data_IF_958016514645
#
_entry.id   IF_958016514645
#
_cell.length_a   1.000
_cell.length_b   1.000
_cell.length_c   1.000
_cell.angle_alpha   90.00
_cell.angle_beta   90.00
_cell.angle_gamma   90.00
#
_symmetry.space_group_name_H-M   'P 1'
#
loop_
_entity.id
_entity.type
_entity.pdbx_description
1 polymer ?
#
# COMPACT_ATOMS: atom_id res chain seq x y z
N UNK A 1 -52.00 -4.24 43.70
CA UNK A 1 -53.11 -5.22 43.72
C UNK A 1 -51.95 -6.46 42.88
N UNK A 2 -51.66 -7.29 43.99
CA UNK A 2 -52.39 -8.78 44.34
C UNK A 2 -51.73 -9.40 42.95
N UNK A 3 -51.05 -10.65 43.24
CA UNK A 3 -51.37 -11.59 44.34
C UNK A 3 -49.98 -12.86 43.42
N UNK A 4 -49.06 -12.91 44.46
CA UNK A 4 -48.95 -14.34 45.75
C UNK A 4 -49.52 -14.84 45.19
N UNK A 5 -48.24 -16.84 44.26
CA UNK A 5 -48.71 -17.57 44.83
C UNK A 5 -47.83 -18.73 44.83
N UNK A 6 -47.41 -19.01 46.26
CA UNK A 6 -45.95 -20.36 46.32
C UNK A 6 -46.69 -21.68 45.64
N UNK A 7 -46.02 -22.42 45.23
CA UNK A 7 -46.71 -23.78 46.04
C UNK A 7 -45.05 -24.60 45.44
N UNK A 8 -44.18 -25.05 46.31
CA UNK A 8 -44.81 -26.54 47.21
C UNK A 8 -43.63 -27.72 46.70
N UNK A 9 -42.55 -27.68 47.63
CA UNK A 9 -42.01 -28.78 47.84
C UNK A 9 -42.55 -30.40 47.52
N UNK A 10 -41.35 -31.22 46.60
CA UNK A 10 -41.97 -32.47 46.50
C UNK A 10 -40.30 -33.42 46.45
N UNK A 11 -40.13 -33.93 47.61
CA UNK A 11 -38.84 -34.63 48.02
C UNK A 11 -39.53 -36.16 47.36
N UNK A 12 -38.66 -37.15 46.59
CA UNK A 12 -38.84 -38.72 46.51
C UNK A 12 -37.53 -38.81 46.53
N UNK A 13 -37.22 -39.53 47.61
CA UNK A 13 -36.15 -40.71 48.08
C UNK A 13 -36.70 -41.55 46.98
N UNK A 14 -35.08 -42.37 45.98
CA UNK A 14 -35.35 -43.16 45.08
C UNK A 14 -34.22 -44.45 46.11
N UNK A 15 -33.84 -45.08 46.47
CA UNK A 15 -33.46 -46.47 47.18
C UNK A 15 -32.19 -46.64 46.04
N UNK A 16 -30.88 -46.61 46.15
CA UNK A 16 -30.57 -47.38 45.33
C UNK A 16 -30.03 -48.41 45.64
N UNK A 17 -30.48 -49.44 44.52
CA UNK A 17 -29.71 -51.02 44.32
C UNK A 17 -28.42 -50.96 43.92
N UNK A 18 -27.71 -51.09 44.49
CA UNK A 18 -26.17 -51.76 44.44
C UNK A 18 -26.40 -52.79 43.52
N UNK A 19 -26.52 -52.66 42.26
CA UNK A 19 -26.58 -53.95 41.49
C UNK A 19 -24.63 -54.16 41.00
N UNK A 20 -23.95 -55.18 41.24
CA UNK A 20 -22.34 -55.26 40.38
C UNK A 20 -22.37 -55.10 39.21
N UNK A 21 -21.91 -53.72 39.34
CA UNK A 21 -21.46 -54.09 37.47
C UNK A 21 -19.80 -54.58 37.06
N UNK A 22 -20.14 -55.53 36.54
CA UNK A 22 -18.46 -56.13 36.00
C UNK A 22 -18.14 -55.18 35.43
N UNK A 23 -16.97 -54.31 35.46
CA UNK A 23 -16.87 -53.35 34.10
C UNK A 23 -16.20 -54.60 32.97
N UNK A 24 -16.78 -54.72 32.15
CA UNK A 24 -15.96 -55.54 31.26
C UNK A 24 -14.77 -54.63 30.79
N UNK A 25 -13.54 -55.05 30.63
CA UNK A 25 -12.39 -54.41 30.15
C UNK A 25 -12.49 -54.45 28.69
N UNK A 26 -12.75 -53.04 28.15
CA UNK A 26 -12.79 -52.69 26.94
C UNK A 26 -11.45 -52.52 26.70
N UNK A 27 -11.21 -53.17 25.51
CA UNK A 27 -9.65 -52.70 24.78
C UNK A 27 -10.03 -51.49 24.44
N UNK A 28 -8.75 -50.89 25.51
CA UNK A 28 -8.35 -49.66 25.54
C UNK A 28 -8.25 -49.17 23.93
N UNK A 29 -8.74 -48.45 22.91
CA UNK A 29 -8.91 -47.85 21.74
C UNK A 29 -7.40 -47.00 21.97
N UNK A 30 -5.71 -48.11 21.57
CA UNK A 30 -5.08 -46.82 21.34
C UNK A 30 -5.29 -45.81 20.47
N UNK A 31 -5.38 -44.78 20.85
CA UNK A 31 -5.34 -43.50 19.55
C UNK A 31 -3.91 -43.76 18.70
N UNK A 32 -4.65 -43.96 17.48
CA UNK A 32 -3.54 -43.89 16.34
C UNK A 32 -3.50 -42.45 16.66
N UNK A 33 -1.52 -42.54 15.95
CA UNK A 33 -0.78 -41.02 16.58
C UNK A 33 -1.41 -39.99 15.45
N UNK A 34 -1.92 -38.95 15.76
CA UNK A 34 -2.90 -37.82 14.80
C UNK A 34 -1.43 -37.70 14.14
N UNK A 35 -0.57 -37.90 13.19
CA UNK A 35 -0.28 -37.48 12.30
C UNK A 35 0.00 -35.76 12.60
N UNK A 36 0.55 -34.79 13.58
CA UNK A 36 1.07 -33.65 13.82
C UNK A 36 0.72 -32.81 12.78
N UNK A 37 -0.29 -32.50 12.50
CA UNK A 37 -0.41 -31.16 11.46
C UNK A 37 0.84 -30.25 11.40
N UNK A 38 1.71 -30.50 10.18
CA UNK A 38 2.77 -29.15 10.32
C UNK A 38 2.27 -28.17 10.54
N UNK A 39 2.35 -27.25 10.95
CA UNK A 39 2.26 -25.93 10.39
C UNK A 39 3.40 -25.67 10.09
N UNK A 40 2.87 -25.19 8.46
CA UNK A 40 4.37 -24.45 7.98
C UNK A 40 3.91 -23.21 8.15
N UNK A 41 5.18 -22.86 9.19
CA UNK A 41 5.20 -21.68 9.88
C UNK A 41 5.26 -20.41 8.72
N UNK A 42 3.71 -19.56 8.18
CA UNK A 42 3.82 -18.86 7.26
C UNK A 42 4.69 -17.76 7.65
N UNK A 43 5.05 -17.02 6.24
CA UNK A 43 5.92 -15.93 6.51
C UNK A 43 5.45 -15.18 6.88
N UNK A 44 5.87 -14.02 7.79
CA UNK A 44 5.27 -12.98 8.95
C UNK A 44 5.41 -11.33 8.43
N UNK A 45 4.93 -10.90 7.79
CA UNK A 45 4.75 -9.65 6.88
C UNK A 45 4.54 -8.46 8.25
N UNK A 46 4.31 -8.94 9.52
CA UNK A 46 4.77 -7.89 10.37
C UNK A 46 5.99 -7.05 10.57
N UNK A 47 5.53 -5.91 10.50
CA UNK A 47 6.78 -5.09 11.32
C UNK A 47 7.24 -3.68 10.50
N UNK A 48 8.56 -2.96 11.45
CA UNK A 48 9.32 -1.85 10.36
C UNK A 48 10.08 -2.33 9.03
N UNK A 49 10.28 -1.28 8.09
CA UNK A 49 10.78 -1.86 7.33
C UNK A 49 11.57 -0.87 6.45
N UNK A 50 12.88 -0.52 6.07
CA UNK A 50 13.31 0.48 4.89
C UNK A 50 13.55 -0.29 3.97
N UNK A 51 13.66 1.09 2.74
CA UNK A 51 14.30 0.35 1.61
C UNK A 51 14.23 1.63 0.44
N UNK A 52 14.96 0.58 -0.39
CA UNK A 52 15.32 1.79 -1.36
C UNK A 52 14.50 1.21 -3.10
N UNK A 53 14.00 2.34 -3.34
CA UNK A 53 13.28 2.44 -4.78
C UNK A 53 14.18 2.87 -6.06
N UNK A 54 13.46 2.25 -7.40
CA UNK A 54 14.15 3.22 -8.47
C UNK A 54 13.10 2.95 -9.43
N UNK A 55 12.77 3.54 -10.43
CA UNK A 55 12.32 3.20 -11.51
C UNK A 55 11.97 4.18 -12.38
N UNK A 56 10.87 3.81 -13.75
CA UNK A 56 10.91 4.77 -14.76
C UNK A 56 8.97 5.12 -14.51
N UNK A 57 9.00 6.44 -14.85
CA UNK A 57 8.29 7.51 -15.04
C UNK A 57 7.53 7.73 -16.31
N UNK A 58 6.76 7.75 -16.43
CA UNK A 58 5.76 8.64 -17.82
C UNK A 58 4.73 9.14 -17.17
N UNK A 59 4.21 10.41 -18.44
CA UNK A 59 2.87 10.77 -17.89
C UNK A 59 3.05 11.96 -19.22
N UNK A 60 1.38 12.52 -18.95
CA UNK A 60 1.13 13.73 -19.88
C UNK A 60 0.97 14.61 -19.37
N UNK A 61 1.34 15.95 -19.49
CA UNK A 61 1.16 17.28 -18.54
C UNK A 61 0.02 18.10 -20.06
N UNK A 62 -1.14 18.24 -19.59
CA UNK A 62 -1.86 18.71 -20.46
C UNK A 62 -2.16 20.30 -19.83
N UNK A 63 -2.08 21.42 -20.51
CA UNK A 63 -1.91 22.62 -21.11
C UNK A 63 -3.24 23.70 -21.71
N UNK A 64 -3.83 24.67 -20.94
CA UNK A 64 -4.94 25.18 -21.50
C UNK A 64 -5.23 26.29 -21.15
N UNK A 65 -4.73 26.83 -22.41
CA UNK A 65 -4.71 28.79 -22.14
C UNK A 65 -5.21 29.40 -23.08
N UNK A 66 -6.09 30.68 -22.91
CA UNK A 66 -6.93 30.88 -23.43
C UNK A 66 -6.69 31.32 -25.21
N UNK A 67 -5.45 31.52 -25.35
CA UNK A 67 -5.29 31.50 -26.83
C UNK A 67 -4.14 30.36 -27.33
N UNK A 68 -4.21 29.30 -26.65
CA UNK A 68 -3.51 27.66 -26.97
C UNK A 68 -3.40 26.86 -25.84
N UNK A 69 -4.15 25.48 -26.85
CA UNK A 69 -4.00 24.19 -25.88
C UNK A 69 -3.26 22.92 -26.28
N UNK A 70 -2.40 22.24 -25.69
CA UNK A 70 -1.75 21.38 -25.80
C UNK A 70 -1.21 20.66 -24.58
N UNK A 71 -0.76 19.46 -25.39
CA UNK A 71 0.29 18.65 -24.26
C UNK A 71 1.21 17.84 -24.65
N UNK A 72 2.33 17.51 -23.99
CA UNK A 72 3.27 17.10 -23.84
C UNK A 72 3.44 15.75 -23.35
N UNK A 73 4.38 14.98 -23.76
CA UNK A 73 4.64 13.55 -22.62
C UNK A 73 6.07 14.01 -22.02
N UNK A 74 5.93 13.43 -20.52
CA UNK A 74 6.70 13.55 -20.08
C UNK A 74 7.49 12.02 -19.69
N UNK A 75 9.18 12.09 -19.73
CA UNK A 75 9.53 11.00 -19.18
C UNK A 75 11.07 11.12 -18.31
N UNK A 76 11.06 9.91 -17.39
CA UNK A 76 12.18 9.74 -16.92
C UNK A 76 12.27 9.02 -15.80
N UNK A 77 13.65 8.65 -15.52
CA UNK A 77 13.98 7.83 -14.19
C UNK A 77 13.79 8.98 -12.63
N UNK A 78 13.68 7.82 -11.55
CA UNK A 78 13.07 8.24 -10.51
C UNK A 78 14.37 6.92 -9.65
N UNK A 79 14.37 7.83 -8.29
CA UNK A 79 14.82 6.83 -7.45
C UNK A 79 14.92 7.28 -6.10
N UNK A 80 14.73 6.40 -4.82
CA UNK A 80 14.40 6.92 -3.47
C UNK A 80 14.40 6.06 -2.63
N UNK A 81 13.98 6.83 -1.31
CA UNK A 81 14.02 5.78 -0.19
C UNK A 81 12.79 5.43 0.00
N UNK A 82 12.18 4.69 1.07
CA UNK A 82 11.27 4.10 0.92
C UNK A 82 10.98 3.23 2.84
N UNK A 83 10.54 4.27 3.59
CA UNK A 83 9.90 3.61 5.42
C UNK A 83 8.23 3.03 5.22
N UNK A 84 7.89 2.24 6.24
CA UNK A 84 6.83 1.75 6.48
C UNK A 84 6.68 0.45 7.48
N UNK A 85 5.44 0.39 7.93
CA UNK A 85 5.25 -0.37 8.71
C UNK A 85 4.03 -1.42 8.74
N UNK A 86 4.17 -2.61 8.52
CA UNK A 86 3.09 -3.13 8.22
C UNK A 86 2.47 -4.44 9.61
N UNK A 87 0.96 -4.57 9.44
CA UNK A 87 0.42 -5.49 10.79
C UNK A 87 0.01 -6.56 9.95
N UNK A 88 -0.04 -7.75 10.33
CA UNK A 88 -0.38 -8.96 9.77
C UNK A 88 -1.20 -9.41 10.38
N UNK A 89 -2.80 -9.69 10.26
CA UNK A 89 -3.14 -10.27 10.21
C UNK A 89 -4.25 -11.42 9.34
N UNK A 90 -4.30 -12.62 9.81
CA UNK A 90 -4.20 -13.95 9.37
C UNK A 90 -3.46 -13.67 8.18
N UNK A 91 -3.98 -13.94 7.04
CA UNK A 91 -3.50 -13.91 5.39
C UNK A 91 -3.68 -12.04 4.75
N UNK A 92 -4.39 -11.42 5.58
CA UNK A 92 -4.68 -10.29 5.08
C UNK A 92 -3.58 -9.18 6.07
N UNK A 93 -2.59 -8.38 5.26
CA UNK A 93 -1.52 -7.48 5.65
C UNK A 93 -2.67 -5.65 5.38
N UNK A 94 -2.13 -5.01 6.45
CA UNK A 94 -2.24 -3.38 6.27
C UNK A 94 -1.12 -3.02 6.79
N UNK A 95 -0.87 -1.87 6.01
CA UNK A 95 0.43 -1.28 6.08
C UNK A 95 0.59 0.63 6.20
N UNK A 96 1.54 1.24 6.29
CA UNK A 96 1.82 2.58 6.20
C UNK A 96 2.95 2.77 5.46
N UNK A 97 3.31 3.12 4.77
CA UNK A 97 4.35 3.74 3.53
C UNK A 97 4.89 5.08 3.53
N UNK A 98 5.80 6.01 3.64
CA UNK A 98 5.91 6.82 3.56
C UNK A 98 7.64 6.47 1.88
N UNK A 99 7.53 7.60 1.14
CA UNK A 99 8.56 7.25 -0.01
C UNK A 99 8.99 8.94 -0.07
N UNK A 100 9.97 9.19 -0.77
CA UNK A 100 10.85 10.14 -0.79
C UNK A 100 11.82 9.95 -2.09
N UNK A 101 11.44 9.85 -3.32
CA UNK A 101 12.18 9.96 -4.38
C UNK A 101 12.42 11.26 -5.08
N UNK A 102 13.34 11.50 -5.77
CA UNK A 102 14.30 12.13 -6.64
C UNK A 102 13.93 11.47 -7.96
N UNK A 103 13.60 12.71 -9.01
CA UNK A 103 13.01 12.84 -9.94
C UNK A 103 13.49 13.51 -11.25
N UNK A 104 14.05 12.46 -11.95
CA UNK A 104 14.72 13.83 -13.66
C UNK A 104 13.40 13.39 -14.51
N UNK A 105 12.12 13.70 -13.98
CA UNK A 105 11.33 13.34 -15.34
C UNK A 105 11.04 14.88 -16.15
N UNK A 106 11.46 14.68 -17.29
CA UNK A 106 11.22 16.16 -17.59
C UNK A 106 10.54 15.84 -19.33
N UNK A 107 10.17 17.40 -19.33
CA UNK A 107 9.02 17.49 -20.44
C UNK A 107 9.55 18.52 -21.41
N UNK A 108 9.72 19.17 -22.72
CA UNK A 108 10.00 20.35 -23.16
C UNK A 108 9.23 20.42 -24.18
N UNK A 109 8.24 21.52 -24.54
CA UNK A 109 7.38 21.70 -25.76
C UNK A 109 7.95 23.21 -26.25
N UNK A 110 7.80 23.50 -27.38
CA UNK A 110 7.58 24.93 -27.95
C UNK A 110 6.55 25.87 -27.13
N UNK A 111 6.56 26.79 -26.49
CA UNK A 111 5.25 27.52 -26.55
C UNK A 111 4.93 28.65 -26.76
N UNK A 112 5.46 29.19 -28.11
CA UNK A 112 5.45 30.40 -29.04
C UNK A 112 7.02 30.46 -29.78
N UNK A 113 6.61 31.23 -30.71
CA UNK A 113 7.68 31.71 -31.47
C UNK A 113 9.07 32.22 -31.35
N UNK A 114 9.85 30.99 -30.72
CA UNK A 114 11.36 30.81 -30.22
C UNK A 114 11.03 30.97 -28.50
N UNK A 115 10.17 30.26 -28.53
CA UNK A 115 10.05 30.40 -26.66
C UNK A 115 9.92 28.73 -26.22
N UNK A 116 11.15 28.08 -25.53
CA UNK A 116 10.72 26.69 -25.00
C UNK A 116 10.36 26.74 -23.44
N UNK A 117 8.91 25.72 -23.09
CA UNK A 117 8.91 25.56 -21.84
C UNK A 117 9.17 24.79 -21.56
N UNK A 118 9.87 24.57 -20.77
CA UNK A 118 10.99 23.25 -19.47
C UNK A 118 9.73 23.13 -18.26
N UNK A 119 9.03 21.51 -18.49
CA UNK A 119 8.92 21.30 -17.34
C UNK A 119 9.90 20.23 -16.44
N UNK A 120 10.35 20.19 -15.14
CA UNK A 120 10.89 19.38 -14.47
C UNK A 120 10.15 18.79 -13.17
N UNK A 121 10.17 17.66 -12.70
CA UNK A 121 9.49 17.27 -11.64
C UNK A 121 11.19 16.92 -10.77
N UNK A 122 11.36 17.56 -9.64
CA UNK A 122 12.01 17.44 -8.86
C UNK A 122 12.51 16.21 -7.94
N UNK A 123 11.39 16.21 -7.30
CA UNK A 123 11.24 15.15 -6.32
C UNK A 123 9.72 15.01 -6.18
N UNK A 124 9.48 13.38 -5.40
CA UNK A 124 8.08 13.15 -5.33
C UNK A 124 8.06 12.22 -3.80
N UNK A 125 6.88 13.03 -2.77
CA UNK A 125 7.16 12.39 -1.42
C UNK A 125 5.55 11.95 -1.73
N UNK A 126 5.33 10.46 -1.14
CA UNK A 126 3.88 10.15 -0.77
C UNK A 126 3.74 9.68 0.58
N UNK A 127 2.57 9.49 1.03
CA UNK A 127 2.28 8.93 2.38
C UNK A 127 1.13 8.01 2.26
N UNK A 128 1.41 6.65 2.28
CA UNK A 128 0.39 6.08 1.24
C UNK A 128 -0.22 4.95 2.04
N UNK A 129 -1.30 4.27 2.40
CA UNK A 129 -1.67 2.88 3.01
C UNK A 129 -1.83 1.97 2.14
N UNK A 130 -1.41 0.50 2.37
CA UNK A 130 -1.85 -0.60 1.68
C UNK A 130 -2.44 -1.56 2.54
N UNK A 131 -2.78 -2.39 1.57
CA UNK A 131 -3.93 -3.45 1.69
C UNK A 131 -3.24 -4.71 0.80
N UNK A 132 -2.85 -5.44 1.58
CA UNK A 132 -1.98 -6.83 0.83
C UNK A 132 -2.76 -8.58 1.25
N UNK A 133 -2.87 -9.33 0.56
CA UNK A 133 -2.89 -10.70 0.63
C UNK A 133 -1.95 -11.33 0.88
N UNK A 134 -1.26 -12.13 2.27
CA UNK A 134 -0.02 -12.87 2.07
C UNK A 134 -0.49 -14.35 1.83
N UNK A 135 0.18 -14.78 0.39
CA UNK A 135 0.52 -15.96 -0.08
C UNK A 135 2.03 -16.68 0.47
N UNK A 136 1.68 -16.57 1.41
CA UNK A 136 3.54 -17.59 2.26
C UNK A 136 4.72 -16.29 2.01
N UNK A 137 5.17 -16.22 1.01
CA UNK A 137 6.49 -14.97 0.83
C UNK A 137 6.06 -14.54 -0.51
N UNK A 138 4.57 -14.18 -1.06
CA UNK A 138 4.34 -13.50 -2.20
C UNK A 138 3.15 -12.42 -1.30
N UNK A 139 3.23 -11.51 -1.68
CA UNK A 139 2.44 -10.54 -1.17
C UNK A 139 1.93 -9.62 -2.22
N UNK A 140 0.77 -10.04 -3.13
CA UNK A 140 -0.10 -8.84 -3.69
C UNK A 140 -0.37 -7.77 -3.08
N UNK A 141 -0.91 -6.62 -3.36
CA UNK A 141 -0.99 -5.42 -2.40
C UNK A 141 -1.58 -4.31 -3.12
N UNK A 142 -2.54 -3.60 -2.89
CA UNK A 142 -3.44 -2.45 -3.20
C UNK A 142 -2.89 -1.32 -2.38
N UNK A 143 -2.59 0.35 -2.67
CA UNK A 143 -1.69 1.46 -2.12
C UNK A 143 -2.66 2.66 -2.35
N UNK A 144 -2.94 3.24 -1.32
CA UNK A 144 -3.60 4.24 -2.08
C UNK A 144 -2.84 5.59 -0.42
N UNK A 145 -2.95 6.83 -1.23
CA UNK A 145 -2.61 7.93 -0.05
C UNK A 145 -2.63 9.30 -0.75
N UNK A 146 -1.56 10.35 -0.10
CA UNK A 146 -1.51 11.64 -0.60
C UNK A 146 0.08 11.26 -1.17
N UNK A 147 0.30 12.52 -2.06
CA UNK A 147 0.95 12.88 -2.70
C UNK A 147 1.40 14.17 -2.81
N UNK A 148 2.74 14.44 -2.65
CA UNK A 148 3.33 15.93 -2.59
C UNK A 148 4.35 15.61 -3.46
N UNK A 149 4.43 16.97 -4.32
CA UNK A 149 5.63 16.97 -5.74
C UNK A 149 6.21 18.35 -6.20
N UNK A 150 7.62 18.69 -6.16
CA UNK A 150 8.42 19.96 -6.36
C UNK A 150 8.12 20.01 -7.77
N UNK A 151 7.12 20.92 -8.04
CA UNK A 151 7.08 20.98 -9.95
C UNK A 151 8.14 21.96 -10.23
N UNK A 152 9.17 22.54 -10.90
CA UNK A 152 10.11 23.29 -11.82
C UNK A 152 9.84 23.90 -13.00
N UNK A 153 8.90 24.76 -13.04
CA UNK A 153 8.90 25.64 -14.70
C UNK A 153 9.56 26.53 -14.76
N UNK A 154 10.44 26.41 -15.40
CA UNK A 154 11.89 27.76 -16.42
C UNK A 154 10.67 28.19 -17.69
N UNK A 155 10.59 29.31 -17.94
CA UNK A 155 10.41 29.67 -18.84
C UNK A 155 11.87 30.80 -19.35
N UNK A 156 12.04 29.93 -21.00
CA UNK A 156 13.45 30.88 -21.37
C UNK A 156 13.39 32.58 -21.12
N UNK A 157 13.60 33.43 -20.75
CA UNK A 157 14.13 34.85 -20.49
C UNK A 157 13.13 35.60 -19.28
N UNK A 158 12.35 34.66 -18.42
CA UNK A 158 11.50 35.47 -17.73
C UNK A 158 11.64 34.52 -16.14
N UNK A 159 12.79 33.66 -16.08
CA UNK A 159 12.73 33.02 -14.46
C UNK A 159 12.53 31.45 -14.02
N UNK A 160 12.45 31.23 -13.06
CA UNK A 160 12.28 29.88 -12.40
C UNK A 160 11.05 29.43 -11.60
N UNK A 161 10.60 29.20 -11.71
CA UNK A 161 9.41 29.09 -10.54
C UNK A 161 9.21 27.92 -9.91
N UNK A 162 9.56 27.90 -8.60
CA UNK A 162 9.35 26.50 -8.23
C UNK A 162 7.98 26.19 -7.23
N UNK A 163 6.83 25.27 -7.49
CA UNK A 163 5.82 25.27 -6.87
C UNK A 163 5.55 23.51 -6.15
N UNK A 164 5.14 23.53 -5.24
CA UNK A 164 4.88 22.24 -3.93
C UNK A 164 3.83 21.78 -4.23
N UNK A 165 3.17 20.78 -4.89
CA UNK A 165 1.38 20.65 -5.10
C UNK A 165 1.27 19.26 -4.41
N UNK A 166 0.45 19.33 -3.44
CA UNK A 166 -0.28 18.11 -2.91
C UNK A 166 -1.35 17.32 -4.18
N UNK A 167 -1.38 16.04 -4.20
CA UNK A 167 -2.81 15.23 -4.88
C UNK A 167 -2.37 14.15 -3.94
N UNK A 168 -3.31 12.74 -4.97
CA UNK A 168 -3.38 11.58 -4.43
C UNK A 168 -2.02 10.28 -5.45
N UNK A 169 -2.27 9.68 -4.40
CA UNK A 169 -1.52 8.73 -5.05
C UNK A 169 -2.60 7.00 -5.01
N UNK A 170 -2.26 6.40 -5.86
CA UNK A 170 -3.01 5.23 -5.89
C UNK A 170 -1.99 4.27 -6.85
N UNK A 171 -1.99 2.99 -6.28
CA UNK A 171 -1.53 1.73 -6.95
C UNK A 171 -2.00 0.52 -6.31
N UNK A 172 -0.71 -0.26 -7.30
CA UNK A 172 -0.48 -1.76 -6.80
C UNK A 172 0.89 -2.24 -7.06
N UNK A 173 0.72 -3.93 -6.31
CA UNK A 173 2.07 -4.47 -6.68
C UNK A 173 2.34 -5.63 -5.93
N UNK A 174 3.25 -6.28 -6.21
CA UNK A 174 3.54 -7.27 -5.35
C UNK A 174 4.94 -7.18 -5.04
N UNK A 175 4.93 -7.84 -3.53
CA UNK A 175 6.36 -8.20 -2.68
C UNK A 175 6.80 -9.58 -2.95
N UNK A 176 7.80 -9.71 -2.67
CA UNK A 176 8.20 -10.84 -2.17
C UNK A 176 9.04 -11.20 -1.29
N UNK A 177 9.53 -12.30 -0.03
CA UNK A 177 10.26 -12.33 0.55
C UNK A 177 11.18 -13.42 -0.08
N UNK A 178 12.66 -12.53 0.08
CA UNK A 178 13.76 -13.17 -0.22
C UNK A 178 14.10 -14.09 0.64
N UNK A 179 15.49 -14.23 1.02
CA UNK A 179 16.41 -14.46 2.32
C UNK A 179 16.58 -13.69 3.24
N UNK A 180 16.42 -14.56 4.71
CA UNK A 180 16.34 -13.48 5.93
C UNK A 180 15.49 -12.18 5.79
N UNK A 181 15.69 -11.22 6.36
CA UNK A 181 14.97 -9.99 6.03
C UNK A 181 14.54 -8.93 5.00
N UNK A 182 15.15 -9.71 3.66
CA UNK A 182 14.88 -9.17 2.64
C UNK A 182 13.70 -9.49 1.85
N UNK A 183 12.95 -8.26 1.40
CA UNK A 183 11.88 -8.72 0.26
C UNK A 183 12.36 -7.37 -0.75
N UNK A 184 11.89 -8.39 -1.69
CA UNK A 184 11.51 -7.30 -3.35
C UNK A 184 10.23 -7.05 -3.53
N UNK A 185 10.16 -5.85 -4.36
CA UNK A 185 8.87 -5.30 -4.08
C UNK A 185 8.96 -4.77 -6.42
N UNK A 186 7.53 -5.21 -6.63
CA UNK A 186 7.95 -4.33 -8.13
C UNK A 186 6.38 -3.62 -7.94
N UNK A 187 6.26 -2.18 -8.33
CA UNK A 187 4.94 -1.85 -8.00
C UNK A 187 4.51 -0.69 -8.96
N UNK A 188 3.68 -0.07 -9.56
CA UNK A 188 2.75 0.46 -10.38
C UNK A 188 2.35 1.87 -9.62
N UNK A 189 2.28 2.89 -10.12
CA UNK A 189 1.56 3.80 -8.94
C UNK A 189 1.21 4.87 -10.30
N UNK A 190 0.40 5.32 -9.91
CA UNK A 190 -0.50 6.76 -10.57
C UNK A 190 -0.70 7.62 -9.41
N UNK A 191 -0.10 9.05 -10.06
CA UNK A 191 -0.05 10.36 -9.24
C UNK A 191 -0.57 11.08 -9.73
N UNK A 192 -1.70 12.20 -9.47
CA UNK A 192 -2.14 13.12 -10.05
C UNK A 192 -2.00 14.44 -8.94
N UNK A 193 -1.14 14.93 -9.17
CA UNK A 193 -1.03 16.38 -8.51
C UNK A 193 -1.89 17.28 -8.70
N UNK A 194 -3.22 17.41 -9.21
CA UNK A 194 -4.21 18.42 -9.32
C UNK A 194 -3.79 19.09 -10.28
N UNK A 195 -4.55 20.28 -10.51
CA UNK A 195 -4.62 21.62 -11.25
C UNK A 195 -2.97 22.99 -10.94
N UNK A 196 -2.16 23.14 -11.47
CA UNK A 196 -1.07 23.76 -11.24
C UNK A 196 -2.00 25.15 -12.26
N UNK A 197 -1.93 26.02 -11.09
CA UNK A 197 -2.58 27.70 -11.63
C UNK A 197 -1.24 28.14 -12.47
N UNK A 198 -0.98 28.37 -13.57
CA UNK A 198 0.62 28.97 -13.74
C UNK A 198 -0.03 30.45 -13.82
N UNK A 199 1.34 31.18 -14.35
CA UNK A 199 0.91 32.66 -14.39
C UNK A 199 -0.05 32.81 -16.13
N UNK A 200 -0.55 33.95 -15.78
CA UNK A 200 -1.66 34.14 -17.12
C UNK A 200 -2.76 32.93 -17.22
N UNK A 201 -3.29 32.68 -16.22
CA UNK A 201 -4.53 31.96 -16.18
C UNK A 201 -4.28 30.73 -16.74
N UNK A 202 -3.42 30.05 -17.27
CA UNK A 202 -3.58 28.92 -17.87
C UNK A 202 -3.40 27.81 -16.60
N UNK A 203 -3.98 26.45 -16.59
CA UNK A 203 -4.20 25.38 -15.76
C UNK A 203 -3.57 24.03 -17.00
N UNK A 204 -2.37 23.67 -15.54
CA UNK A 204 -1.68 22.83 -15.72
C UNK A 204 -2.33 21.32 -15.13
N UNK A 205 -2.45 20.33 -15.84
CA UNK A 205 -2.64 19.15 -15.23
C UNK A 205 -1.65 17.99 -14.99
N UNK A 206 -0.85 17.64 -14.06
CA UNK A 206 -0.08 16.83 -14.07
C UNK A 206 -0.53 15.38 -13.54
N UNK A 207 -0.47 14.77 -14.60
CA UNK A 207 -0.73 13.40 -14.17
C UNK A 207 0.70 12.38 -14.81
N UNK A 208 1.21 11.21 -13.97
CA UNK A 208 2.54 10.85 -13.67
C UNK A 208 1.78 9.10 -13.57
N UNK A 209 2.29 8.27 -14.45
CA UNK A 209 2.39 7.04 -14.08
C UNK A 209 3.92 6.49 -13.80
N UNK A 210 4.36 5.61 -12.91
CA UNK A 210 5.00 4.87 -12.31
C UNK A 210 5.45 3.59 -12.49
N UNK A 211 6.42 2.95 -13.08
CA UNK A 211 6.99 1.54 -12.32
C UNK A 211 7.70 1.65 -11.63
N UNK A 212 8.11 1.22 -10.73
CA UNK A 212 9.26 1.04 -9.91
C UNK A 212 9.24 -0.35 -9.27
N UNK A 213 10.54 -1.14 -8.83
CA UNK A 213 10.82 -2.11 -8.17
C UNK A 213 12.03 -1.49 -6.82
N UNK A 214 11.71 -2.32 -5.68
CA UNK A 214 12.33 -1.57 -4.37
C UNK A 214 13.11 -2.93 -3.79
N UNK A 215 14.20 -2.78 -2.95
CA UNK A 215 14.14 -3.90 -2.20
C UNK A 215 14.51 -3.20 -0.46
N UNK A 216 13.94 -4.06 0.38
CA UNK A 216 13.50 -3.67 1.88
C UNK A 216 14.27 -4.38 2.29
N UNK A 217 14.73 -3.95 4.01
CA UNK A 217 14.67 -4.51 4.93
C UNK A 217 14.23 -4.56 5.86
N UNK A 218 13.79 -5.69 6.43
CA UNK A 218 12.71 -5.85 8.03
C UNK A 218 13.20 -5.93 8.85
N UNK A 219 12.82 -5.32 10.03
CA UNK A 219 13.11 -5.50 11.82
C UNK A 219 12.51 -6.46 12.50
#
# INVERSE_FOLDING_TARGET
>A
MKRLALATVGALAVVATMGSANAADMPRRTAMPTKAVQYVALYNWTGAYIGINGGAGWGRSDFSAPAASGGFNTSGGQVGGTIGYNLQAGQAVFGLEGDLDWSNVRGSSACGVGLTCETRNTWLGTARGRVGYAFDRFMPYVTGGLAVGGVKNSISGFGDTTTTKAGYALGGGIEAALTGPWTAKVEYLYADLGRVSAPLGADARAKENLVRGGLNYRF
#
